data_IF_609971722019
#
_entry.id   IF_609971722019
#
_cell.length_a   1.000
_cell.length_b   1.000
_cell.length_c   1.000
_cell.angle_alpha   90.00
_cell.angle_beta   90.00
_cell.angle_gamma   90.00
#
_symmetry.space_group_name_H-M   'P 1'
#
loop_
_entity.id
_entity.type
_entity.pdbx_description
1 polymer ?
#
# COMPACT_ATOMS: atom_id res chain seq x y z
N UNK A 1 31.72 -38.89 47.27
CA UNK A 1 32.29 -39.24 47.53
C UNK A 1 33.16 -39.38 48.69
N UNK A 2 33.08 -40.87 49.37
CA UNK A 2 33.55 -41.08 50.65
C UNK A 2 35.05 -41.77 50.57
N UNK A 3 36.57 -41.20 50.87
CA UNK A 3 37.27 -41.87 50.35
C UNK A 3 38.33 -42.04 52.01
N UNK A 4 38.64 -43.19 52.06
CA UNK A 4 39.45 -43.66 53.50
C UNK A 4 40.90 -44.34 52.76
N UNK A 5 41.54 -44.22 53.70
CA UNK A 5 43.09 -44.93 53.51
C UNK A 5 43.29 -46.19 54.40
N UNK A 6 43.02 -47.33 53.88
CA UNK A 6 43.08 -48.11 55.19
C UNK A 6 44.74 -48.47 55.26
N UNK A 7 45.02 -48.83 56.73
CA UNK A 7 46.71 -49.03 57.47
C UNK A 7 47.45 -49.85 56.18
N UNK A 8 47.26 -50.16 55.63
CA UNK A 8 47.99 -51.01 54.02
C UNK A 8 47.81 -50.59 53.08
N UNK A 9 47.65 -49.24 52.96
CA UNK A 9 47.77 -48.68 51.60
C UNK A 9 46.63 -48.88 50.72
N UNK A 10 45.86 -49.42 50.80
CA UNK A 10 44.90 -49.97 50.04
C UNK A 10 43.79 -48.79 50.68
N UNK A 11 42.98 -48.27 49.24
CA UNK A 11 42.18 -47.30 49.37
C UNK A 11 40.38 -47.84 48.89
N UNK A 12 39.83 -47.22 50.13
CA UNK A 12 38.15 -47.97 50.14
C UNK A 12 37.75 -46.53 49.43
N UNK A 13 36.91 -47.01 48.40
CA UNK A 13 36.05 -45.87 48.06
C UNK A 13 34.82 -46.44 48.35
N UNK A 14 33.60 -45.92 48.98
CA UNK A 14 32.72 -46.00 49.29
C UNK A 14 31.60 -44.97 48.18
N UNK A 15 30.79 -45.36 47.17
CA UNK A 15 30.16 -44.63 46.59
C UNK A 15 28.73 -44.57 47.13
N UNK A 16 28.49 -43.25 47.93
CA UNK A 16 26.54 -43.30 48.34
C UNK A 16 26.06 -42.81 47.30
N UNK A 17 24.73 -43.41 46.75
CA UNK A 17 24.24 -42.78 45.95
C UNK A 17 22.65 -42.20 46.35
N UNK A 18 22.20 -41.35 46.62
CA UNK A 18 20.82 -40.58 47.17
C UNK A 18 20.08 -40.86 45.92
N UNK A 19 18.99 -42.21 45.98
CA UNK A 19 17.82 -41.83 45.04
C UNK A 19 16.34 -40.96 45.87
N UNK A 20 15.81 -40.25 44.98
CA UNK A 20 14.95 -39.41 45.47
C UNK A 20 13.48 -40.40 44.59
N UNK A 21 12.94 -40.89 45.58
CA UNK A 21 12.05 -41.77 45.18
C UNK A 21 10.72 -41.10 44.78
N UNK A 22 9.96 -41.69 43.51
CA UNK A 22 9.12 -40.57 42.84
C UNK A 22 8.05 -40.57 43.83
N UNK A 23 7.48 -38.97 44.13
CA UNK A 23 6.13 -38.77 44.47
C UNK A 23 4.63 -39.96 44.88
N UNK A 24 4.61 -40.33 45.87
CA UNK A 24 3.10 -40.99 46.32
C UNK A 24 2.22 -41.13 45.08
N UNK A 25 1.91 -39.93 44.01
CA UNK A 25 1.18 -39.94 43.23
C UNK A 25 0.99 -40.45 42.05
N UNK A 26 2.60 -41.02 41.49
CA UNK A 26 3.03 -41.67 40.27
C UNK A 26 2.75 -42.84 41.19
N UNK A 27 2.17 -43.34 41.80
CA UNK A 27 1.93 -45.33 42.75
C UNK A 27 0.12 -45.51 42.05
N UNK A 28 -0.36 -44.18 42.12
CA UNK A 28 -1.63 -44.33 41.65
C UNK A 28 -2.05 -44.49 40.23
N UNK A 29 -2.34 -45.46 39.65
CA UNK A 29 -2.48 -45.39 38.15
C UNK A 29 -4.06 -45.65 38.18
N UNK A 30 -4.75 -45.71 38.85
CA UNK A 30 -6.09 -45.34 38.53
C UNK A 30 -7.10 -44.44 38.20
N UNK A 31 -8.14 -44.49 37.29
CA UNK A 31 -8.28 -43.29 37.03
C UNK A 31 -9.12 -42.50 38.16
N UNK A 32 -9.47 -41.36 38.41
CA UNK A 32 -9.95 -40.66 39.44
C UNK A 32 -11.31 -40.05 38.81
N UNK A 33 -12.42 -40.99 38.64
CA UNK A 33 -13.92 -40.32 37.90
C UNK A 33 -14.28 -38.96 38.55
N UNK A 34 -14.32 -39.06 40.20
CA UNK A 34 -15.18 -37.81 40.60
C UNK A 34 -14.37 -36.25 39.95
N UNK A 35 -12.86 -36.51 40.56
CA UNK A 35 -12.15 -34.88 39.10
C UNK A 35 -12.58 -34.91 37.92
N UNK A 36 -12.15 -36.12 37.56
CA UNK A 36 -12.68 -35.53 35.75
C UNK A 36 -14.25 -35.19 36.08
N UNK A 37 -15.47 -35.65 36.97
CA UNK A 37 -16.47 -34.97 36.75
C UNK A 37 -16.69 -33.48 37.42
N UNK A 38 -15.96 -32.79 38.69
CA UNK A 38 -15.56 -31.87 38.70
C UNK A 38 -14.95 -30.92 37.64
N UNK A 39 -13.96 -31.46 37.02
CA UNK A 39 -13.55 -30.81 35.78
C UNK A 39 -14.48 -30.44 34.50
N UNK A 40 -15.11 -31.46 34.51
CA UNK A 40 -16.18 -31.43 33.26
C UNK A 40 -16.89 -30.60 33.27
N UNK A 41 -17.33 -30.33 35.04
CA UNK A 41 -18.61 -29.27 35.55
C UNK A 41 -17.79 -27.97 34.94
N UNK A 42 -16.55 -27.39 35.68
CA UNK A 42 -15.97 -26.40 35.80
C UNK A 42 -15.66 -25.67 34.03
N UNK A 43 -15.24 -26.57 33.97
CA UNK A 43 -14.98 -26.55 32.25
C UNK A 43 -15.92 -26.31 31.20
N UNK A 44 -17.34 -26.47 31.55
CA UNK A 44 -18.39 -27.06 30.65
C UNK A 44 -18.31 -28.24 29.79
N UNK A 45 -17.47 -29.29 29.98
CA UNK A 45 -17.32 -30.57 29.13
C UNK A 45 -18.41 -31.55 29.69
N UNK A 46 -18.08 -32.32 29.44
CA UNK A 46 -18.94 -33.78 29.26
C UNK A 46 -17.72 -34.98 29.68
N UNK A 47 -18.43 -36.04 30.44
CA UNK A 47 -17.63 -37.06 30.22
C UNK A 47 -18.64 -38.18 29.13
N UNK A 48 -17.68 -38.92 27.91
CA UNK A 48 -17.88 -39.88 27.45
C UNK A 48 -17.73 -40.93 27.81
N UNK A 49 -18.65 -42.00 27.59
CA UNK A 49 -18.96 -43.29 28.36
C UNK A 49 -18.37 -44.45 26.77
N UNK A 50 -18.28 -45.56 27.14
CA UNK A 50 -17.30 -46.37 26.41
C UNK A 50 -18.43 -46.54 25.30
N UNK A 51 -18.23 -46.47 24.07
CA UNK A 51 -19.27 -46.92 22.84
C UNK A 51 -20.18 -45.71 22.65
N UNK A 52 -19.42 -44.06 22.97
CA UNK A 52 -20.00 -43.02 22.35
C UNK A 52 -18.63 -42.86 21.82
N UNK A 53 -17.74 -43.09 21.05
CA UNK A 53 -16.71 -42.41 20.11
C UNK A 53 -16.60 -41.23 19.65
N UNK A 54 -17.98 -41.84 18.52
CA UNK A 54 -18.49 -40.76 17.43
C UNK A 54 -18.42 -39.43 18.11
N UNK A 55 -18.78 -39.43 19.21
CA UNK A 55 -19.49 -37.92 19.93
C UNK A 55 -18.36 -37.50 20.51
N UNK A 56 -17.11 -37.38 20.30
CA UNK A 56 -15.98 -36.66 20.55
C UNK A 56 -15.51 -35.96 19.22
N UNK A 57 -15.93 -36.65 18.04
CA UNK A 57 -16.30 -35.77 16.82
C UNK A 57 -17.30 -35.06 15.81
N UNK A 58 -18.04 -34.80 17.06
CA UNK A 58 -19.17 -33.59 17.24
C UNK A 58 -18.48 -32.30 16.78
N UNK A 59 -18.94 -31.66 15.68
CA UNK A 59 -18.39 -30.22 15.75
C UNK A 59 -19.49 -29.40 16.67
N UNK A 60 -19.68 -29.78 17.40
CA UNK A 60 -20.76 -28.75 18.16
C UNK A 60 -20.02 -28.01 19.52
N UNK A 61 -18.62 -27.69 19.69
CA UNK A 61 -17.41 -26.90 20.36
C UNK A 61 -17.88 -25.38 19.72
N UNK A 62 -18.07 -24.37 20.47
CA UNK A 62 -17.91 -23.08 19.89
C UNK A 62 -17.13 -22.82 19.69
N UNK A 63 -16.88 -22.33 18.15
CA UNK A 63 -15.17 -22.06 17.50
C UNK A 63 -14.75 -21.03 18.62
N UNK A 64 -13.90 -21.15 19.39
CA UNK A 64 -12.56 -20.23 19.78
C UNK A 64 -12.04 -19.62 18.43
N UNK A 65 -11.55 -18.13 18.54
CA UNK A 65 -10.90 -17.47 18.49
C UNK A 65 -9.96 -17.84 17.57
N UNK A 66 -10.04 -18.89 16.77
CA UNK A 66 -8.26 -18.74 15.66
C UNK A 66 -7.41 -18.16 15.59
N UNK A 67 -6.19 -17.58 16.72
CA UNK A 67 -5.09 -17.03 16.32
C UNK A 67 -4.86 -17.09 14.72
N UNK A 68 -4.85 -16.11 13.73
CA UNK A 68 -4.55 -16.02 11.94
C UNK A 68 -3.70 -15.83 12.22
N UNK A 69 -2.44 -16.62 11.40
CA UNK A 69 -0.92 -16.73 11.59
C UNK A 69 -0.41 -15.05 10.28
N UNK A 70 -0.36 -14.13 11.24
CA UNK A 70 -0.04 -12.72 10.46
C UNK A 70 1.10 -12.71 9.90
N UNK A 71 2.59 -13.94 10.30
CA UNK A 71 3.63 -13.48 9.36
C UNK A 71 3.62 -13.76 8.09
N UNK A 72 2.73 -14.49 7.26
CA UNK A 72 3.14 -14.26 5.42
C UNK A 72 2.81 -13.32 4.95
N UNK A 73 1.99 -12.03 5.83
CA UNK A 73 1.47 -11.04 4.89
C UNK A 73 2.61 -10.02 5.41
N UNK A 74 3.46 -10.12 6.96
CA UNK A 74 4.54 -9.28 7.31
C UNK A 74 5.64 -9.79 6.54
N UNK A 75 6.34 -11.36 6.12
CA UNK A 75 6.77 -11.37 5.05
C UNK A 75 7.23 -11.02 3.76
N UNK A 76 5.53 -11.28 3.44
CA UNK A 76 5.16 -10.51 1.65
C UNK A 76 5.79 -8.86 1.94
N UNK A 77 5.06 -8.25 2.94
CA UNK A 77 5.93 -6.59 3.08
C UNK A 77 7.16 -6.85 2.97
N UNK A 78 7.73 -7.52 4.10
CA UNK A 78 9.32 -7.88 3.85
C UNK A 78 10.24 -8.02 2.54
N UNK A 79 9.45 -9.35 1.92
CA UNK A 79 10.11 -8.90 0.43
C UNK A 79 9.77 -8.13 -0.43
N UNK A 80 8.48 -7.23 -0.63
CA UNK A 80 8.23 -6.15 -0.97
C UNK A 80 8.96 -4.82 -0.66
N UNK A 81 9.51 -4.58 0.71
CA UNK A 81 10.24 -3.61 1.03
C UNK A 81 11.45 -3.53 0.89
N UNK A 82 11.93 -4.61 0.80
CA UNK A 82 13.32 -5.01 0.28
C UNK A 82 14.25 -4.08 -0.39
N UNK A 83 13.43 -4.62 -1.84
CA UNK A 83 13.90 -3.72 -3.08
C UNK A 83 13.43 -2.14 -3.02
N UNK A 84 12.64 -1.89 -2.08
CA UNK A 84 12.22 0.03 -2.08
C UNK A 84 13.01 0.23 -1.25
N UNK A 85 13.28 -0.24 -0.17
CA UNK A 85 14.40 0.15 0.71
C UNK A 85 15.68 0.25 0.36
N UNK A 86 16.41 -1.24 -0.75
CA UNK A 86 17.36 -0.50 -1.54
C UNK A 86 17.22 0.26 -2.47
N UNK A 87 16.01 0.33 -3.48
CA UNK A 87 16.00 1.56 -4.10
C UNK A 87 15.77 2.98 -3.50
N UNK A 88 15.50 3.39 -2.73
CA UNK A 88 15.63 4.58 -2.01
C UNK A 88 16.99 4.84 -1.35
N UNK A 89 17.38 3.85 -0.82
CA UNK A 89 19.03 4.25 -0.27
C UNK A 89 19.91 4.01 -1.47
N UNK A 90 19.97 3.16 -2.00
CA UNK A 90 21.03 3.28 -2.67
C UNK A 90 20.93 3.24 -4.70
N UNK A 91 19.60 3.35 -5.14
CA UNK A 91 19.86 4.28 -5.92
C UNK A 91 18.89 5.44 -6.10
N UNK A 92 19.49 6.30 -6.87
CA UNK A 92 19.06 8.09 -6.75
C UNK A 92 17.66 7.40 -7.53
N UNK A 93 16.78 7.10 -7.48
CA UNK A 93 15.49 6.89 -8.21
C UNK A 93 14.93 7.81 -8.48
N UNK A 94 15.13 8.73 -9.67
CA UNK A 94 14.29 9.90 -10.10
C UNK A 94 12.82 9.41 -10.22
N UNK A 95 12.02 10.30 -9.94
CA UNK A 95 10.70 9.46 -10.36
C UNK A 95 10.16 9.07 -11.94
N UNK A 96 10.85 9.27 -12.86
CA UNK A 96 11.25 9.57 -14.09
C UNK A 96 11.12 7.43 -14.43
N UNK A 97 11.68 7.17 -13.48
CA UNK A 97 12.30 5.78 -13.44
C UNK A 97 10.92 5.08 -12.91
N UNK A 98 10.65 5.08 -11.88
CA UNK A 98 9.32 4.35 -10.89
C UNK A 98 8.56 4.38 -12.21
N UNK A 99 7.92 5.67 -12.84
CA UNK A 99 7.45 5.39 -14.14
C UNK A 99 7.61 4.23 -15.10
N UNK A 100 8.64 4.38 -15.44
CA UNK A 100 9.54 3.29 -16.24
C UNK A 100 9.01 1.70 -15.72
N UNK A 101 9.00 1.33 -14.42
CA UNK A 101 9.22 0.49 -13.57
C UNK A 101 7.61 -0.09 -13.90
N UNK A 102 7.26 0.87 -13.57
CA UNK A 102 5.44 0.56 -13.20
C UNK A 102 5.37 0.41 -14.75
N UNK A 103 5.12 1.19 -15.71
CA UNK A 103 5.01 0.90 -17.11
C UNK A 103 5.32 -0.58 -17.82
N UNK A 104 6.42 -0.72 -17.24
CA UNK A 104 7.25 -2.67 -17.77
C UNK A 104 6.42 -3.55 -17.12
N UNK A 105 6.41 -3.18 -15.57
CA UNK A 105 5.43 -4.38 -15.03
C UNK A 105 4.15 -4.66 -14.75
N UNK A 106 3.40 -3.10 -15.44
CA UNK A 106 1.66 -3.36 -15.67
C UNK A 106 1.99 -3.08 -17.13
N UNK A 107 2.70 -2.93 -18.11
CA UNK A 107 2.45 -2.91 -19.42
C UNK A 107 2.79 -4.47 -20.30
N UNK A 108 3.30 -5.10 -19.18
CA UNK A 108 3.84 -6.87 -19.51
C UNK A 108 2.51 -8.07 -19.19
N UNK A 109 1.48 -7.20 -18.73
CA UNK A 109 0.22 -7.91 -18.66
C UNK A 109 -0.26 -7.36 -20.19
N UNK A 110 -0.76 -8.67 -20.81
CA UNK A 110 -1.48 -8.60 -21.91
C UNK A 110 -2.41 -7.27 -21.89
N UNK A 111 -2.16 -6.14 -22.98
CA UNK A 111 -3.29 -5.45 -22.98
C UNK A 111 -4.26 -5.89 -24.02
N UNK A 112 -5.51 -6.38 -23.35
CA UNK A 112 -6.86 -6.88 -23.95
C UNK A 112 -7.08 -6.19 -25.03
N UNK A 113 -6.79 -6.66 -26.39
CA UNK A 113 -6.91 -4.97 -27.27
C UNK A 113 -8.45 -4.82 -26.79
N UNK A 114 -8.96 -4.10 -26.39
CA UNK A 114 -9.99 -3.43 -26.30
C UNK A 114 -10.80 -3.81 -27.30
N UNK A 115 -11.78 -4.94 -27.70
CA UNK A 115 -12.42 -5.14 -28.87
C UNK A 115 -13.92 -4.00 -28.43
N UNK A 116 -13.12 -3.20 -29.56
CA UNK A 116 -14.11 -1.56 -29.96
C UNK A 116 -15.50 -2.44 -29.90
N UNK A 117 -15.96 -1.70 -29.26
CA UNK A 117 -17.79 -1.71 -28.91
C UNK A 117 -17.81 -0.34 -28.38
N UNK A 118 -17.66 0.61 -29.46
CA UNK A 118 -17.47 2.06 -29.46
C UNK A 118 -18.87 2.46 -28.57
N UNK A 119 -20.33 1.87 -28.40
CA UNK A 119 -20.60 2.35 -27.77
C UNK A 119 -21.60 2.82 -26.52
N UNK A 120 -20.35 1.74 -25.37
CA UNK A 120 -20.47 1.89 -24.32
C UNK A 120 -19.96 2.62 -23.50
N UNK A 121 -18.06 2.93 -23.79
CA UNK A 121 -17.97 3.96 -23.44
C UNK A 121 -17.58 5.49 -23.72
N UNK A 122 -18.74 5.14 -25.10
CA UNK A 122 -19.29 6.65 -25.47
C UNK A 122 -20.19 7.45 -24.19
N UNK A 123 -21.39 6.52 -24.07
CA UNK A 123 -22.30 6.63 -22.90
C UNK A 123 -21.71 6.81 -21.65
N UNK A 124 -21.03 6.30 -21.06
CA UNK A 124 -20.13 6.55 -19.87
C UNK A 124 -19.73 7.47 -19.75
N UNK A 125 -18.92 7.86 -21.45
CA UNK A 125 -17.80 9.34 -20.66
C UNK A 125 -19.16 10.50 -20.83
N UNK A 126 -20.23 10.28 -22.22
CA UNK A 126 -21.15 11.39 -21.89
C UNK A 126 -21.58 11.50 -20.15
N UNK A 127 -22.41 10.34 -19.41
CA UNK A 127 -22.37 10.57 -18.12
C UNK A 127 -21.03 11.42 -16.99
N UNK A 128 -20.08 11.06 -17.34
CA UNK A 128 -19.37 11.60 -16.58
C UNK A 128 -19.38 13.20 -16.83
N UNK A 129 -19.19 13.54 -18.35
CA UNK A 129 -19.32 14.76 -18.90
C UNK A 129 -20.98 15.51 -17.71
N UNK A 130 -21.91 14.94 -17.95
CA UNK A 130 -23.34 15.81 -17.82
C UNK A 130 -23.05 15.89 -15.53
N UNK A 131 -22.47 14.85 -15.67
CA UNK A 131 -22.35 14.33 -14.08
C UNK A 131 -21.36 16.04 -13.30
N UNK A 132 -19.99 15.99 -14.51
CA UNK A 132 -19.58 17.43 -13.90
C UNK A 132 -20.56 18.74 -14.52
N UNK A 133 -21.21 18.81 -15.34
CA UNK A 133 -21.64 20.21 -15.76
C UNK A 133 -23.16 20.39 -14.54
N UNK A 134 -23.45 19.48 -14.04
CA UNK A 134 -24.61 19.19 -12.93
C UNK A 134 -23.85 19.30 -11.33
N UNK A 135 -22.78 19.41 -11.41
CA UNK A 135 -21.82 19.95 -10.34
C UNK A 135 -21.82 20.84 -10.37
N UNK A 136 -21.47 21.66 -11.59
CA UNK A 136 -20.78 23.39 -11.92
C UNK A 136 -21.75 24.51 -11.68
N UNK A 137 -22.57 23.94 -11.20
CA UNK A 137 -23.82 25.08 -11.33
C UNK A 137 -24.74 24.45 -10.06
N UNK A 138 -25.33 25.04 -9.21
CA UNK A 138 -26.25 25.99 -9.50
C UNK A 138 -26.54 27.40 -7.97
N UNK A 139 -26.87 28.90 -8.48
CA UNK A 139 -27.26 29.57 -8.35
C UNK A 139 -27.13 30.63 -9.34
N UNK A 140 -28.20 30.79 -9.79
CA UNK A 140 -29.22 32.33 -10.35
C UNK A 140 -30.34 32.05 -11.18
N UNK A 141 -31.36 31.79 -9.95
CA UNK A 141 -32.67 31.50 -10.80
C UNK A 141 -33.30 33.56 -11.20
N UNK A 142 -34.16 33.18 -12.35
CA UNK A 142 -35.10 34.76 -12.64
C UNK A 142 -34.06 35.69 -13.76
N UNK A 143 -34.97 35.82 -15.33
CA UNK A 143 -36.07 35.76 -15.21
C UNK A 143 -36.08 35.27 -17.24
N UNK A 144 -37.30 35.29 -17.12
CA UNK A 144 -38.19 34.71 -18.60
C UNK A 144 -38.22 35.88 -19.70
N UNK A 145 -38.12 35.59 -20.53
CA UNK A 145 -37.39 37.09 -21.82
C UNK A 145 -39.27 37.52 -22.94
N UNK A 146 -39.54 38.74 -22.98
CA UNK A 146 -40.36 39.33 -23.78
C UNK A 146 -39.43 41.07 -24.91
N UNK A 147 -39.35 40.58 -26.09
CA UNK A 147 -39.79 40.83 -27.15
C UNK A 147 -40.07 41.87 -27.86
N UNK A 148 -39.36 42.33 -28.96
CA UNK A 148 -40.08 43.32 -29.78
C UNK A 148 -39.08 44.55 -29.79
N UNK A 149 -38.83 44.88 -31.23
CA UNK A 149 -38.89 45.53 -32.15
C UNK A 149 -38.42 47.05 -31.85
N UNK A 150 -38.06 48.06 -32.66
CA UNK A 150 -37.36 48.56 -34.08
C UNK A 150 -36.61 49.46 -34.19
N UNK A 151 -35.61 49.18 -35.17
CA UNK A 151 -35.59 50.49 -36.07
C UNK A 151 -34.63 50.53 -37.23
N UNK A 152 -34.53 50.76 -38.24
CA UNK A 152 -33.44 50.20 -39.36
C UNK A 152 -33.15 51.93 -39.81
N UNK A 153 -32.39 52.00 -40.95
CA UNK A 153 -31.55 53.44 -41.84
C UNK A 153 -31.03 54.43 -40.96
N UNK A 154 -29.39 54.50 -41.49
CA UNK A 154 -28.91 55.75 -41.51
C UNK A 154 -27.30 55.68 -41.75
N UNK A 155 -26.99 55.44 -43.36
CA UNK A 155 -25.89 56.33 -44.11
C UNK A 155 -25.29 57.38 -43.38
N UNK A 156 -23.73 56.99 -43.35
CA UNK A 156 -22.86 57.91 -44.36
C UNK A 156 -21.01 57.55 -43.31
N UNK A 157 -20.47 57.43 -44.52
CA UNK A 157 -19.08 57.02 -44.47
C UNK A 157 -18.32 58.66 -43.69
N UNK A 158 -17.24 58.03 -42.90
CA UNK A 158 -15.82 58.72 -43.63
C UNK A 158 -15.04 57.73 -43.23
N UNK A 159 -13.08 57.59 -43.40
CA UNK A 159 -12.11 57.99 -42.99
C UNK A 159 -11.57 57.31 -41.81
N UNK A 160 -10.51 55.82 -42.38
CA UNK A 160 -9.43 55.86 -42.41
C UNK A 160 -8.38 56.60 -41.66
N UNK A 161 -7.65 55.24 -40.80
CA UNK A 161 -6.30 55.58 -40.69
C UNK A 161 -5.88 56.90 -39.69
N UNK A 162 -5.06 56.64 -38.71
CA UNK A 162 -3.25 56.73 -38.20
C UNK A 162 -3.18 56.00 -36.88
N UNK A 163 -1.95 55.45 -36.48
CA UNK A 163 -1.68 55.00 -35.55
C UNK A 163 -0.64 56.46 -34.96
N UNK A 164 0.28 55.48 -34.27
CA UNK A 164 0.28 55.64 -32.82
C UNK A 164 0.92 57.18 -32.31
N UNK A 165 0.63 57.30 -30.52
CA UNK A 165 2.11 57.90 -30.16
C UNK A 165 2.37 57.15 -28.53
N UNK A 166 3.95 57.45 -28.37
CA UNK A 166 4.99 56.90 -28.08
C UNK A 166 4.71 57.81 -26.82
N UNK A 167 5.52 57.69 -25.76
CA UNK A 167 6.39 58.40 -25.22
C UNK A 167 6.18 57.56 -23.33
N UNK A 168 7.78 57.89 -22.72
CA UNK A 168 9.39 57.72 -22.83
C UNK A 168 10.15 57.45 -21.46
N UNK A 169 10.88 56.61 -21.42
CA UNK A 169 12.01 56.45 -21.03
C UNK A 169 12.39 55.17 -20.15
N UNK A 170 13.40 55.23 -21.49
CA UNK A 170 14.93 55.56 -21.40
C UNK A 170 16.00 54.75 -20.46
N UNK A 171 16.84 53.90 -21.09
CA UNK A 171 18.82 53.82 -20.83
C UNK A 171 18.09 53.58 -18.89
N UNK A 172 19.21 51.86 -19.08
CA UNK A 172 20.37 51.75 -18.99
C UNK A 172 21.05 49.79 -19.26
N UNK A 173 22.44 49.66 -19.60
CA UNK A 173 22.18 48.58 -20.10
C UNK A 173 23.22 48.16 -19.31
N UNK A 174 23.11 46.45 -18.79
CA UNK A 174 24.03 45.36 -18.15
C UNK A 174 24.42 44.65 -19.22
N UNK A 175 25.86 44.91 -19.07
CA UNK A 175 27.00 43.42 -19.53
C UNK A 175 26.82 42.23 -18.94
N UNK A 176 26.80 41.23 -19.57
CA UNK A 176 27.07 40.19 -19.35
C UNK A 176 28.28 39.75 -19.56
N UNK A 177 29.01 38.46 -18.14
CA UNK A 177 30.58 38.44 -18.32
C UNK A 177 30.77 37.11 -19.27
N UNK A 178 31.69 37.92 -20.03
CA UNK A 178 32.62 36.55 -20.68
C UNK A 178 32.61 35.22 -19.93
N UNK A 179 32.04 33.93 -20.74
CA UNK A 179 32.15 32.61 -20.27
C UNK A 179 30.77 31.66 -20.51
N UNK A 180 29.80 32.01 -20.50
CA UNK A 180 28.15 31.34 -20.87
C UNK A 180 28.16 30.61 -22.30
N UNK A 181 28.23 29.33 -22.24
CA UNK A 181 27.51 28.42 -23.84
C UNK A 181 26.56 29.14 -24.49
N UNK A 182 25.70 30.24 -23.69
CA UNK A 182 25.11 31.26 -24.48
C UNK A 182 25.13 31.61 -25.87
N UNK A 183 26.52 32.42 -25.41
CA UNK A 183 27.58 33.02 -26.31
C UNK A 183 27.78 31.89 -27.48
N UNK A 184 28.40 31.13 -27.29
CA UNK A 184 29.24 30.53 -28.15
C UNK A 184 27.93 29.37 -28.96
N UNK A 185 26.52 29.27 -28.28
CA UNK A 185 25.60 29.24 -28.90
C UNK A 185 24.74 29.78 -30.18
N UNK A 186 24.73 31.14 -29.68
CA UNK A 186 24.53 32.59 -31.09
C UNK A 186 25.82 31.99 -32.20
N UNK A 187 26.92 32.42 -31.57
CA UNK A 187 27.53 32.55 -33.28
C UNK A 187 27.81 31.00 -34.06
N UNK A 188 27.89 30.16 -33.45
CA UNK A 188 27.20 29.16 -34.03
C UNK A 188 26.13 28.80 -35.31
N UNK A 189 25.07 29.81 -34.73
CA UNK A 189 24.27 29.66 -35.10
C UNK A 189 23.87 30.92 -36.67
N UNK A 190 24.99 32.14 -36.32
CA UNK A 190 25.49 32.78 -37.55
C UNK A 190 25.99 31.94 -38.82
N UNK A 191 27.00 30.98 -37.98
CA UNK A 191 27.90 30.66 -39.10
C UNK A 191 27.36 29.32 -40.57
N UNK A 192 25.79 29.06 -39.83
CA UNK A 192 25.29 28.34 -40.89
C UNK A 192 23.76 28.90 -41.42
N UNK A 193 24.42 30.31 -41.74
CA UNK A 193 22.96 30.80 -42.58
C UNK A 193 24.05 31.44 -43.81
N UNK A 194 25.49 31.43 -44.20
CA UNK A 194 26.13 31.95 -45.54
C UNK A 194 26.78 30.67 -45.75
#
# INVERSE_FOLDING_TARGET
RVAGQAENGTTVGQTLGWVLGYSPEYRNLATNEPLLQQLAQVTGGRGLKVGEETAVFAHNLPSEPATRPIWPWLTLLTVLLLPLDIGVRRLVLTWRDWERLIKWIFGRLPQREPIIEPARSAQLSQLFVAKQRATALPTERERVPEQGEVEVVGEREKTAVFQPDTTTATDEPVEPPAGTLAARLAEKRRQRQT
#
